data_IF_764951997357
#
_entry.id   IF_764951997357
#
_cell.length_a   1.000
_cell.length_b   1.000
_cell.length_c   1.000
_cell.angle_alpha   90.00
_cell.angle_beta   90.00
_cell.angle_gamma   90.00
#
_symmetry.space_group_name_H-M   'P 1'
#
loop_
_entity.id
_entity.type
_entity.pdbx_description
1 polymer ?
#
# COMPACT_ATOMS: atom_id res chain seq x y z
N UNK A 1 -22.68 12.02 -4.61
CA UNK A 1 -23.09 12.76 -2.96
C UNK A 1 -21.27 12.80 -1.93
N UNK A 2 -21.94 13.63 -1.19
CA UNK A 2 -20.66 14.26 -0.18
C UNK A 2 -20.64 12.36 0.16
N UNK A 3 -19.10 12.22 0.15
CA UNK A 3 -18.56 11.08 1.31
C UNK A 3 -19.18 10.93 2.60
N UNK A 4 -19.62 11.95 3.37
CA UNK A 4 -20.50 12.10 4.72
C UNK A 4 -21.19 11.30 4.52
N UNK A 5 -22.35 11.48 3.48
CA UNK A 5 -23.30 10.88 3.63
C UNK A 5 -23.36 9.46 3.31
N UNK A 6 -22.57 8.88 3.12
CA UNK A 6 -22.16 7.75 2.38
C UNK A 6 -22.33 6.70 3.82
N UNK A 7 -22.50 5.50 3.47
CA UNK A 7 -22.31 4.21 4.20
C UNK A 7 -20.67 4.18 4.53
N UNK A 8 -19.69 3.58 4.83
CA UNK A 8 -18.67 3.23 5.09
C UNK A 8 -18.41 2.64 3.75
N UNK A 9 -19.21 1.79 3.07
CA UNK A 9 -18.59 0.61 1.98
C UNK A 9 -18.68 1.55 0.84
N UNK A 10 -19.92 2.38 1.05
CA UNK A 10 -20.48 3.32 -0.40
C UNK A 10 -19.25 3.79 -0.53
N UNK A 11 -18.64 4.85 0.28
CA UNK A 11 -17.55 5.60 0.60
C UNK A 11 -15.97 5.11 -0.17
N UNK A 12 -15.85 3.59 0.83
CA UNK A 12 -14.70 2.98 -0.03
C UNK A 12 -14.70 2.49 -1.65
N UNK A 13 -16.33 2.52 -1.59
CA UNK A 13 -16.59 2.01 -3.46
C UNK A 13 -16.23 3.23 -3.93
N UNK A 14 -16.57 4.20 -3.84
CA UNK A 14 -16.27 5.49 -4.87
C UNK A 14 -15.09 6.06 -4.52
N UNK A 15 -14.55 6.14 -3.20
CA UNK A 15 -12.65 6.65 -3.55
C UNK A 15 -12.21 5.15 -4.62
N UNK A 16 -12.44 3.93 -4.52
CA UNK A 16 -11.50 3.63 -5.22
C UNK A 16 -11.62 3.69 -6.59
N UNK A 17 -13.63 3.79 -7.10
CA UNK A 17 -13.20 4.07 -8.07
C UNK A 17 -12.71 5.25 -8.98
N UNK A 18 -13.11 6.42 -8.11
CA UNK A 18 -12.61 8.01 -8.13
C UNK A 18 -10.85 7.74 -8.43
N UNK A 19 -10.00 6.81 -7.86
CA UNK A 19 -8.94 7.17 -7.96
C UNK A 19 -8.54 6.07 -9.19
N UNK A 20 -9.34 5.28 -9.64
CA UNK A 20 -8.85 4.15 -10.63
C UNK A 20 -9.68 4.85 -12.36
N UNK A 21 -10.54 6.19 -11.95
CA UNK A 21 -10.52 7.11 -13.07
C UNK A 21 -9.33 8.20 -13.27
N UNK A 22 -8.94 8.15 -12.40
CA UNK A 22 -7.80 9.49 -12.05
C UNK A 22 -6.49 8.57 -12.13
N UNK A 23 -6.44 7.14 -12.76
CA UNK A 23 -5.06 6.65 -12.85
C UNK A 23 -4.48 6.90 -14.55
N UNK A 24 -3.39 7.60 -14.37
CA UNK A 24 -3.33 7.71 -15.88
C UNK A 24 -2.49 6.39 -16.76
N UNK A 25 -2.85 5.44 -15.77
CA UNK A 25 -2.15 3.78 -16.46
C UNK A 25 -0.67 4.34 -16.26
N UNK A 26 0.25 3.79 -16.97
CA UNK A 26 1.70 3.03 -17.05
C UNK A 26 2.31 2.70 -18.35
N UNK A 27 2.59 3.66 -19.34
CA UNK A 27 3.31 3.42 -20.69
C UNK A 27 4.64 2.24 -20.47
N UNK A 28 5.45 2.23 -19.23
CA UNK A 28 6.73 1.47 -19.49
C UNK A 28 6.74 0.11 -18.49
N UNK A 29 7.41 -0.57 -18.74
CA UNK A 29 8.12 -1.66 -18.13
C UNK A 29 7.18 -1.12 -16.50
N UNK A 30 5.91 -2.35 -16.38
CA UNK A 30 5.33 -2.68 -14.98
C UNK A 30 6.61 -3.34 -13.91
N UNK A 31 6.92 -2.54 -12.84
CA UNK A 31 8.04 -3.17 -11.52
C UNK A 31 7.06 -4.55 -11.94
N UNK A 32 7.60 -5.31 -10.59
CA UNK A 32 7.62 -6.96 -10.44
C UNK A 32 6.68 -6.56 -9.31
N UNK A 33 5.46 -7.20 -9.04
CA UNK A 33 4.76 -6.89 -7.84
C UNK A 33 4.27 -8.47 -7.47
N UNK A 34 4.45 -8.85 -6.03
CA UNK A 34 4.47 -9.68 -5.22
C UNK A 34 3.45 -9.43 -4.00
N UNK A 35 2.28 -10.18 -4.00
CA UNK A 35 1.34 -10.01 -2.39
C UNK A 35 2.05 -10.91 -1.89
N UNK A 36 1.73 -10.48 -0.37
CA UNK A 36 2.44 -10.94 0.64
C UNK A 36 1.72 -10.65 2.21
N UNK A 37 1.89 -11.06 3.07
CA UNK A 37 1.23 -10.35 4.15
C UNK A 37 2.25 -10.42 5.06
N UNK A 38 1.75 -9.34 5.74
CA UNK A 38 2.88 -8.56 7.20
C UNK A 38 2.56 -9.19 8.02
N UNK A 39 2.73 -9.57 8.88
CA UNK A 39 2.23 -9.80 10.77
C UNK A 39 2.07 -8.90 11.66
N UNK A 40 1.09 -8.44 11.99
CA UNK A 40 0.53 -7.47 12.64
C UNK A 40 1.41 -7.97 14.25
N UNK A 41 1.44 -7.02 15.03
CA UNK A 41 1.53 -7.43 16.74
C UNK A 41 1.02 -8.61 16.97
N UNK A 42 -0.68 -8.75 16.86
CA UNK A 42 -1.89 -9.23 17.38
C UNK A 42 -1.46 -10.80 16.52
N UNK A 43 -0.70 -10.74 15.46
CA UNK A 43 -0.67 -12.27 14.79
C UNK A 43 -1.45 -11.72 13.29
N UNK A 44 -2.77 -10.96 13.32
CA UNK A 44 -3.25 -10.59 12.10
C UNK A 44 -2.38 -10.73 11.00
N UNK A 45 -2.55 -11.56 9.57
CA UNK A 45 -1.94 -10.80 8.72
C UNK A 45 -2.21 -9.87 7.99
N UNK A 46 -1.51 -8.78 7.38
CA UNK A 46 -1.88 -7.41 6.96
C UNK A 46 -1.51 -7.67 5.33
N UNK A 47 -2.40 -7.28 4.18
CA UNK A 47 -2.20 -7.93 2.72
C UNK A 47 -1.66 -6.53 2.24
N UNK A 48 -0.37 -6.90 2.18
CA UNK A 48 0.62 -6.29 1.35
C UNK A 48 1.02 -6.04 0.12
N UNK A 49 1.09 -5.61 -0.58
CA UNK A 49 2.28 -5.59 -2.12
C UNK A 49 3.58 -4.58 -2.05
N UNK A 50 4.30 -5.71 -2.76
CA UNK A 50 5.64 -5.12 -2.71
C UNK A 50 6.08 -5.43 -4.28
N UNK A 51 6.56 -4.05 -4.88
CA UNK A 51 6.60 -3.36 -5.90
C UNK A 51 8.17 -3.40 -5.81
N UNK A 52 8.66 -4.01 -7.05
CA UNK A 52 10.67 -4.01 -7.65
C UNK A 52 10.88 -3.74 -8.63
N UNK A 53 11.77 -2.71 -8.90
CA UNK A 53 11.90 -2.20 -10.25
C UNK A 53 12.52 -3.51 -10.95
N UNK A 54 12.23 -3.66 -12.20
CA UNK A 54 12.58 -4.97 -13.38
C UNK A 54 14.10 -4.68 -13.52
N UNK A 55 14.33 -3.00 -13.79
CA UNK A 55 15.58 -3.07 -14.97
C UNK A 55 17.02 -2.82 -13.87
N UNK A 56 16.21 -2.57 -12.54
CA UNK A 56 17.39 -3.32 -11.60
C UNK A 56 17.49 -4.19 -10.18
N UNK A 57 16.76 -5.65 -11.12
CA UNK A 57 17.32 -6.55 -10.91
C UNK A 57 18.35 -7.43 -10.15
N UNK A 58 19.51 -6.45 -10.79
CA UNK A 58 20.97 -7.26 -10.42
C UNK A 58 21.28 -6.56 -9.19
N UNK A 59 20.31 -5.31 -8.83
CA UNK A 59 21.55 -4.94 -7.97
C UNK A 59 20.79 -5.84 -6.11
N UNK A 60 21.47 -6.14 -5.39
CA UNK A 60 21.04 -6.41 -4.73
C UNK A 60 20.73 -5.76 -3.46
N UNK A 61 20.96 -4.09 -3.54
CA UNK A 61 20.93 -3.39 -2.40
C UNK A 61 19.73 -2.52 -3.15
N UNK A 62 18.93 -1.86 -2.61
CA UNK A 62 17.78 -1.09 -3.37
C UNK A 62 17.06 -0.45 -1.89
N UNK A 63 16.84 0.80 -2.05
CA UNK A 63 16.29 1.71 -1.16
C UNK A 63 14.84 0.98 -0.81
N UNK A 64 14.58 0.74 0.48
CA UNK A 64 12.49 0.73 0.58
C UNK A 64 12.27 1.72 0.95
N UNK A 65 10.59 1.75 0.58
CA UNK A 65 10.15 2.83 0.91
C UNK A 65 8.52 2.14 0.89
N UNK A 66 8.24 2.03 2.52
CA UNK A 66 6.92 1.89 2.92
C UNK A 66 5.73 2.80 2.44
N UNK A 67 5.07 2.32 1.68
CA UNK A 67 3.53 3.63 1.08
C UNK A 67 2.45 2.86 2.21
N UNK A 68 1.78 3.98 2.50
CA UNK A 68 0.75 3.99 3.34
C UNK A 68 -0.65 4.81 2.84
N UNK A 69 -0.90 4.27 1.96
CA UNK A 69 -2.45 5.07 1.54
C UNK A 69 -3.05 6.29 2.22
N UNK A 70 -3.62 6.79 1.58
CA UNK A 70 -4.42 8.07 2.30
C UNK A 70 -5.97 7.33 2.64
N UNK A 71 -6.67 8.70 3.13
CA UNK A 71 -8.73 8.50 2.93
C UNK A 71 -8.93 8.30 4.40
N UNK A 72 -7.99 9.31 5.47
CA UNK A 72 -8.89 9.30 7.13
C UNK A 72 -9.06 8.36 7.96
N UNK A 73 -8.37 6.98 7.44
CA UNK A 73 -8.17 6.20 7.94
C UNK A 73 -9.20 4.84 7.86
N UNK A 74 -10.64 5.42 6.95
CA UNK A 74 -11.94 4.85 6.44
C UNK A 74 -11.50 4.47 5.12
N UNK A 75 -11.49 4.99 4.13
CA UNK A 75 -11.26 4.49 2.81
C UNK A 75 -9.89 4.97 2.48
N UNK A 76 -9.92 3.82 1.12
CA UNK A 76 -8.36 3.32 0.34
C UNK A 76 -8.00 2.18 0.32
N UNK A 77 -7.18 1.22 -0.29
CA UNK A 77 -7.12 -0.03 -0.75
C UNK A 77 -5.77 -0.21 -1.51
N UNK A 78 -5.08 -1.50 -1.28
CA UNK A 78 -3.69 -1.25 -2.42
C UNK A 78 -4.19 -1.22 -3.62
N UNK A 79 -5.29 -1.25 -4.21
CA UNK A 79 -5.72 -0.94 -5.51
C UNK A 79 -6.19 0.65 -5.66
N UNK A 80 -6.29 0.99 -4.62
CA UNK A 80 -6.21 2.72 -4.91
C UNK A 80 -5.56 3.32 -5.59
N UNK A 81 -4.00 2.75 -4.93
CA UNK A 81 -2.83 3.61 -5.45
C UNK A 81 -1.98 2.65 -5.89
N UNK A 82 -2.42 1.56 -6.23
CA UNK A 82 -1.56 0.78 -7.13
C UNK A 82 -0.88 1.39 -8.30
N UNK A 83 -1.04 2.07 -9.17
CA UNK A 83 -0.37 2.91 -10.50
C UNK A 83 0.58 3.62 -9.39
N UNK A 84 0.34 4.47 -8.42
CA UNK A 84 1.10 5.01 -7.75
C UNK A 84 2.39 4.42 -7.55
N UNK A 85 2.06 3.35 -6.73
CA UNK A 85 3.27 2.61 -6.22
C UNK A 85 4.05 1.90 -7.02
N UNK A 86 3.95 1.63 -8.11
CA UNK A 86 4.34 0.79 -9.36
C UNK A 86 4.92 2.16 -10.32
N UNK A 87 4.73 3.76 -10.41
CA UNK A 87 5.29 4.54 -10.53
C UNK A 87 6.37 5.01 -10.14
N UNK A 88 5.86 4.79 -8.77
CA UNK A 88 7.51 5.14 -7.47
C UNK A 88 8.87 4.12 -7.86
N UNK A 89 8.11 2.96 -7.97
CA UNK A 89 9.15 1.76 -7.67
C UNK A 89 10.56 2.18 -9.23
N UNK A 90 9.37 2.23 -10.33
CA UNK A 90 10.18 2.08 -11.36
C UNK A 90 10.88 3.21 -11.76
N UNK A 91 10.50 4.81 -11.01
CA UNK A 91 10.84 6.06 -11.43
C UNK A 91 12.08 6.63 -10.18
N UNK A 92 11.91 5.90 -9.26
CA UNK A 92 13.05 5.86 -8.31
C UNK A 92 13.95 4.92 -8.10
N UNK A 93 13.63 4.09 -8.80
CA UNK A 93 14.44 2.71 -8.59
C UNK A 93 15.01 2.32 -6.67
N UNK A 94 13.29 1.74 -6.38
CA UNK A 94 13.53 1.57 -4.88
C UNK A 94 12.32 0.52 -5.09
N UNK A 95 12.15 -0.23 -3.80
CA UNK A 95 11.25 -0.86 -3.51
C UNK A 95 10.26 -0.74 -2.34
N UNK A 96 8.48 -0.75 -3.57
CA UNK A 96 8.05 -0.16 -2.45
C UNK A 96 6.81 -1.44 -1.80
N UNK A 97 6.83 -1.17 -0.29
CA UNK A 97 6.00 -2.00 0.24
C UNK A 97 4.33 -1.27 0.41
N UNK A 98 3.36 -1.64 -0.20
CA UNK A 98 2.53 -1.06 -0.26
C UNK A 98 1.56 -1.82 0.80
N UNK A 99 0.70 -1.28 2.02
CA UNK A 99 0.43 -1.84 3.13
C UNK A 99 -1.04 -1.81 3.19
N UNK A 100 -2.45 -2.83 3.59
CA UNK A 100 -3.59 -2.80 3.38
C UNK A 100 -3.42 -2.64 4.94
N UNK A 101 -3.41 -1.33 5.74
CA UNK A 101 -3.16 -1.69 7.28
C UNK A 101 -5.10 -1.70 7.94
N UNK A 102 -5.58 -1.94 8.53
CA UNK A 102 -6.53 -2.14 9.06
C UNK A 102 -7.26 -0.87 9.59
N UNK A 103 -9.15 -0.78 9.04
CA UNK A 103 -9.22 0.77 9.09
C UNK A 103 -10.36 0.75 9.88
N UNK A 104 -11.11 1.89 10.24
CA UNK A 104 -12.27 2.22 11.19
C UNK A 104 -13.63 2.32 9.93
N UNK A 105 -14.31 2.16 10.77
CA UNK A 105 -14.80 2.06 12.28
C UNK A 105 -14.68 0.74 12.31
N UNK A 106 -14.25 -0.56 11.82
CA UNK A 106 -13.77 -1.63 12.32
C UNK A 106 -13.17 -1.80 13.47
N UNK A 107 -11.84 -0.91 13.39
CA UNK A 107 -10.45 -0.76 13.46
C UNK A 107 -10.46 0.45 14.27
N UNK A 108 -10.74 0.38 15.20
CA UNK A 108 -10.45 1.94 16.68
C UNK A 108 -8.75 2.56 16.39
N UNK A 109 -8.29 3.38 16.77
CA UNK A 109 -7.35 4.29 16.89
C UNK A 109 -6.72 3.36 17.90
N UNK A 110 -5.26 2.93 18.31
CA UNK A 110 -4.33 2.95 17.09
C UNK A 110 -3.98 1.68 16.34
N UNK A 111 -5.25 1.04 16.23
CA UNK A 111 -4.68 0.17 15.22
C UNK A 111 -3.81 -0.13 13.88
N UNK A 112 -4.41 1.17 12.93
CA UNK A 112 -3.87 1.64 12.10
C UNK A 112 -2.21 2.11 12.06
N UNK A 113 -2.55 2.85 12.90
CA UNK A 113 -0.88 3.48 13.29
C UNK A 113 -0.05 2.06 13.76
N UNK A 114 -0.13 1.23 14.49
CA UNK A 114 -0.26 0.52 15.45
C UNK A 114 0.74 -0.87 13.95
N UNK A 115 -0.44 -0.92 13.07
CA UNK A 115 -0.03 -1.72 11.84
C UNK A 115 1.03 -1.00 10.91
N UNK A 116 1.24 0.62 11.06
CA UNK A 116 1.92 0.87 10.06
C UNK A 116 3.67 0.81 10.83
N UNK A 117 3.47 0.97 11.86
CA UNK A 117 4.49 0.34 12.85
C UNK A 117 5.24 -0.92 12.84
N UNK A 118 4.40 -1.69 12.53
CA UNK A 118 4.87 -3.39 12.45
C UNK A 118 5.32 -3.26 11.18
N UNK A 119 4.76 -2.69 10.34
CA UNK A 119 5.28 -3.16 8.94
C UNK A 119 6.78 -2.65 8.24
N UNK A 120 6.75 -1.21 9.20
CA UNK A 120 8.00 -0.75 9.33
C UNK A 120 8.97 -1.77 9.49
N UNK A 121 9.13 -2.25 10.87
CA UNK A 121 9.64 -3.06 11.84
C UNK A 121 9.94 -4.30 10.98
N UNK A 122 8.95 -4.65 9.95
CA UNK A 122 8.96 -6.02 9.58
C UNK A 122 9.71 -5.62 8.44
N UNK A 123 9.78 -4.80 7.76
CA UNK A 123 10.48 -4.04 6.15
C UNK A 123 11.44 -4.42 6.43
N UNK A 124 12.01 -3.54 7.72
CA UNK A 124 13.25 -3.14 8.50
C UNK A 124 14.47 -4.51 8.14
N UNK A 125 13.56 -5.28 8.90
CA UNK A 125 13.85 -6.84 9.43
C UNK A 125 14.18 -7.75 8.16
N UNK A 126 13.56 -7.34 6.76
CA UNK A 126 13.64 -8.28 5.41
C UNK A 126 14.80 -7.58 4.94
N UNK A 127 14.62 -6.48 5.05
CA UNK A 127 15.54 -5.34 4.14
C UNK A 127 17.02 -5.78 4.89
N UNK A 128 17.65 -6.32 5.69
CA UNK A 128 18.83 -7.05 6.72
C UNK A 128 19.19 -8.37 6.12
N UNK A 129 18.22 -9.10 5.13
CA UNK A 129 18.54 -10.19 4.72
C UNK A 129 19.48 -9.99 3.41
#
# INVERSE_FOLDING_TARGET
>A
LPMHQLTVQQAREQFDQSSALMDPGLDEPLPRVETLFVPARDGTPLPARLYSPQGLSASPRLPGVLYLHGGGYVVGSLDSHDALCASLAERAGCVVLSLAYRLAPEWRFPTAAEDAEDAWCWLAAEAAR
#
